data_IF_585468206393
#
_entry.id   IF_585468206393
#
_cell.length_a   1.000
_cell.length_b   1.000
_cell.length_c   1.000
_cell.angle_alpha   90.00
_cell.angle_beta   90.00
_cell.angle_gamma   90.00
#
_symmetry.space_group_name_H-M   'P 1'
#
loop_
_entity.id
_entity.type
_entity.pdbx_description
1 polymer ?
#
# COMPACT_ATOMS: atom_id res chain seq x y z
N UNK A 1 -11.61 -0.46 -28.91
CA UNK A 1 -10.81 -1.25 -28.69
C UNK A 1 -9.79 -2.00 -27.91
N UNK A 2 -8.79 -1.07 -28.70
CA UNK A 2 -7.17 -1.01 -28.89
C UNK A 2 -6.99 0.38 -27.61
N UNK A 3 -7.63 1.01 -27.12
CA UNK A 3 -7.33 2.36 -26.38
C UNK A 3 -6.73 1.54 -24.79
N UNK A 4 -7.24 0.91 -24.26
CA UNK A 4 -7.54 -0.13 -23.14
C UNK A 4 -5.51 -0.05 -22.71
N UNK A 5 -4.94 -0.71 -23.70
CA UNK A 5 -4.12 -1.88 -23.79
C UNK A 5 -2.82 -1.10 -23.41
N UNK A 6 -2.73 0.49 -23.20
CA UNK A 6 -1.57 0.86 -23.11
C UNK A 6 -1.39 2.47 -22.07
N UNK A 7 -2.53 2.09 -21.35
CA UNK A 7 -2.97 3.22 -20.31
C UNK A 7 -2.21 3.31 -18.71
N UNK A 8 -1.71 2.24 -18.38
CA UNK A 8 -1.07 2.29 -17.12
C UNK A 8 0.10 3.14 -16.97
N UNK A 9 0.85 3.14 -17.60
CA UNK A 9 2.00 4.23 -17.33
C UNK A 9 2.09 5.56 -18.29
N UNK A 10 0.97 6.09 -18.53
CA UNK A 10 0.89 6.74 -19.51
C UNK A 10 -0.12 7.78 -19.40
N UNK A 11 -1.25 7.22 -18.00
CA UNK A 11 -1.87 7.60 -17.28
C UNK A 11 -1.26 8.36 -15.88
N UNK A 12 -0.53 8.03 -15.55
CA UNK A 12 0.83 8.34 -14.85
C UNK A 12 1.50 9.35 -15.11
N UNK A 13 1.56 9.36 -16.44
CA UNK A 13 2.79 10.56 -16.61
C UNK A 13 1.49 11.67 -17.30
N UNK A 14 0.37 11.52 -17.94
CA UNK A 14 -0.09 12.43 -18.35
C UNK A 14 -1.74 13.07 -17.07
N UNK A 15 -1.09 12.20 -15.86
CA UNK A 15 -1.96 13.14 -14.58
C UNK A 15 -0.86 14.08 -13.81
N UNK A 16 0.44 13.54 -14.91
CA UNK A 16 1.53 14.00 -13.41
C UNK A 16 1.78 15.40 -15.18
N UNK A 17 1.77 15.66 -16.39
CA UNK A 17 1.48 16.83 -17.04
C UNK A 17 0.70 17.72 -16.75
N UNK A 18 -0.38 17.22 -16.29
CA UNK A 18 -2.07 18.38 -15.96
C UNK A 18 -1.94 19.05 -14.95
N UNK A 19 -0.72 18.48 -13.98
CA UNK A 19 -0.22 19.06 -12.94
C UNK A 19 0.45 20.90 -13.05
N UNK A 20 -0.22 21.89 -12.99
CA UNK A 20 0.38 23.09 -12.94
C UNK A 20 1.42 23.50 -11.90
N UNK A 21 1.54 22.53 -10.76
CA UNK A 21 2.62 22.77 -10.06
C UNK A 21 2.92 21.57 -9.13
N UNK A 22 3.95 20.55 -9.73
CA UNK A 22 4.03 19.31 -8.93
C UNK A 22 4.85 19.30 -7.68
N UNK A 23 5.16 20.69 -7.51
CA UNK A 23 5.71 20.62 -6.38
C UNK A 23 4.90 21.15 -4.85
N UNK A 24 3.91 21.18 -5.00
CA UNK A 24 2.87 21.33 -3.76
C UNK A 24 1.93 20.18 -3.88
N UNK A 25 2.05 19.42 -4.68
CA UNK A 25 1.70 17.84 -4.15
C UNK A 25 2.41 16.96 -3.06
N UNK A 26 3.78 17.33 -3.34
CA UNK A 26 4.61 16.43 -2.62
C UNK A 26 3.97 16.60 -1.18
N UNK A 27 4.52 17.59 -0.31
CA UNK A 27 4.89 18.12 1.17
C UNK A 27 3.34 17.04 2.19
N UNK A 28 2.07 17.44 1.04
CA UNK A 28 0.69 16.93 1.52
C UNK A 28 0.67 15.57 1.87
N UNK A 29 0.88 15.03 0.29
CA UNK A 29 1.04 13.63 0.30
C UNK A 29 2.16 12.89 1.19
N UNK A 30 2.98 13.54 1.40
CA UNK A 30 3.96 12.90 2.58
C UNK A 30 3.71 13.26 3.76
N UNK A 31 2.78 13.79 4.23
CA UNK A 31 2.58 13.94 5.53
C UNK A 31 1.34 12.60 6.09
N UNK A 32 0.16 13.12 5.30
CA UNK A 32 -0.53 12.16 4.97
C UNK A 32 -0.40 10.68 5.01
N UNK A 33 1.05 10.50 4.11
CA UNK A 33 1.58 9.26 4.23
C UNK A 33 2.07 8.98 5.47
N UNK A 34 2.54 9.62 5.88
CA UNK A 34 3.24 9.08 7.82
C UNK A 34 2.56 9.25 8.22
N UNK A 35 1.68 9.56 8.65
CA UNK A 35 -0.16 10.11 9.87
C UNK A 35 -0.41 8.66 9.65
N UNK A 36 -0.92 8.62 8.66
CA UNK A 36 -2.00 7.41 8.35
C UNK A 36 -1.27 5.86 8.39
N UNK A 37 0.00 5.78 8.16
CA UNK A 37 0.83 4.78 8.66
C UNK A 37 1.50 4.55 9.81
N UNK A 38 1.50 5.46 10.84
CA UNK A 38 2.29 5.54 11.91
C UNK A 38 0.69 5.14 12.95
N UNK A 39 -0.29 6.06 12.77
CA UNK A 39 -1.75 6.61 12.82
C UNK A 39 -2.10 4.42 12.92
N UNK A 40 -2.34 4.04 11.82
CA UNK A 40 -2.37 2.41 11.94
C UNK A 40 -1.58 1.55 12.52
N UNK A 41 -0.32 1.95 12.74
CA UNK A 41 0.32 1.14 13.26
C UNK A 41 0.18 1.34 15.04
N UNK A 42 0.01 2.66 15.33
CA UNK A 42 -0.03 2.67 16.77
C UNK A 42 -1.41 2.84 17.56
N UNK A 43 -2.59 2.98 16.53
CA UNK A 43 -3.82 2.11 16.63
C UNK A 43 -3.88 0.81 16.96
N UNK A 44 -3.62 0.23 15.57
CA UNK A 44 -3.17 -1.53 16.21
C UNK A 44 -2.38 -2.28 17.26
N UNK A 45 -1.30 -1.17 18.11
CA UNK A 45 -0.44 -1.51 18.57
C UNK A 45 -1.27 -1.49 20.49
N UNK A 46 -1.54 -0.46 20.16
CA UNK A 46 -2.80 -0.44 21.32
C UNK A 46 -3.96 -1.25 21.72
N UNK A 47 -4.71 -1.53 20.70
CA UNK A 47 -5.81 -2.35 20.25
C UNK A 47 -4.84 -4.00 21.01
N UNK A 48 -3.81 -4.10 20.60
CA UNK A 48 -3.62 -5.62 20.90
C UNK A 48 -2.73 -5.58 21.90
N UNK A 49 -2.27 -4.48 23.20
CA UNK A 49 -1.61 -4.01 24.24
C UNK A 49 -2.88 -4.28 25.58
N UNK A 50 -4.09 -4.10 24.54
CA UNK A 50 -5.34 -4.05 25.86
C UNK A 50 -5.74 -5.79 25.48
N UNK A 51 -6.31 -5.92 24.19
CA UNK A 51 -6.60 -7.41 23.77
C UNK A 51 -5.64 -9.03 24.10
N UNK A 52 -4.43 -8.80 23.53
CA UNK A 52 -4.06 -10.20 24.16
C UNK A 52 -1.98 -9.46 24.24
N UNK A 53 -1.91 -9.57 25.46
CA UNK A 53 -0.40 -9.09 26.09
C UNK A 53 0.31 -9.88 25.55
N UNK A 54 0.68 -11.21 25.47
CA UNK A 54 1.25 -11.87 25.07
C UNK A 54 1.87 -12.18 23.71
N UNK A 55 1.28 -11.56 22.80
CA UNK A 55 1.80 -11.29 21.32
C UNK A 55 2.93 -10.59 20.93
N UNK A 56 3.37 -9.67 21.80
CA UNK A 56 4.54 -8.32 22.07
C UNK A 56 5.87 -9.01 22.36
N UNK A 57 6.12 -10.26 22.53
CA UNK A 57 7.35 -10.45 23.14
C UNK A 57 8.06 -11.13 22.37
N UNK A 58 8.43 -10.21 21.10
CA UNK A 58 9.59 -10.31 20.06
C UNK A 58 11.02 -9.94 20.50
N UNK A 59 11.79 -10.82 20.65
CA UNK A 59 13.62 -10.44 21.17
C UNK A 59 13.93 -9.74 19.43
N UNK A 60 14.87 -9.05 19.55
CA UNK A 60 15.97 -8.37 18.96
C UNK A 60 16.98 -9.01 18.08
N UNK A 61 17.22 -9.37 16.62
CA UNK A 61 18.46 -10.09 16.36
C UNK A 61 17.90 -9.46 15.07
N UNK A 62 19.36 -8.48 15.33
CA UNK A 62 20.06 -7.72 13.96
C UNK A 62 20.36 -8.11 12.62
N UNK A 63 20.47 -9.77 12.64
CA UNK A 63 20.30 -10.80 11.25
C UNK A 63 19.55 -10.98 10.37
N UNK A 64 17.99 -10.82 10.91
CA UNK A 64 16.77 -10.40 10.06
C UNK A 64 16.95 -8.62 9.45
N UNK A 65 16.96 -8.18 10.38
CA UNK A 65 17.66 -6.90 9.59
C UNK A 65 18.17 -6.71 8.57
N UNK A 66 19.16 -7.11 8.65
CA UNK A 66 20.14 -7.47 7.75
C UNK A 66 19.83 -8.17 6.92
N UNK A 67 19.56 -9.24 6.99
CA UNK A 67 18.74 -9.98 5.37
C UNK A 67 17.44 -8.91 4.76
N UNK A 68 16.83 -8.09 5.67
CA UNK A 68 15.91 -7.52 5.07
C UNK A 68 16.37 -6.35 4.27
N UNK A 69 17.62 -5.28 4.62
CA UNK A 69 18.20 -4.80 3.49
C UNK A 69 19.15 -5.48 2.17
N UNK A 70 19.40 -6.60 2.51
CA UNK A 70 19.72 -7.43 1.40
C UNK A 70 18.37 -7.73 0.34
N UNK A 71 17.63 -7.92 0.82
CA UNK A 71 16.64 -8.22 -0.06
C UNK A 71 15.96 -6.83 -0.99
N UNK A 72 15.76 -5.98 0.01
CA UNK A 72 15.33 -4.68 -0.48
C UNK A 72 16.58 -4.13 -1.79
N UNK A 73 17.77 -4.39 -1.24
CA UNK A 73 18.75 -3.75 -2.20
C UNK A 73 19.20 -4.88 -3.26
N UNK A 74 18.58 -5.92 -3.53
CA UNK A 74 18.40 -6.87 -4.76
C UNK A 74 17.28 -6.92 -5.43
N UNK A 75 16.30 -6.02 -4.76
CA UNK A 75 14.95 -5.85 -5.56
C UNK A 75 15.65 -4.45 -6.38
N UNK A 76 16.15 -3.48 -5.76
CA UNK A 76 16.78 -2.27 -6.68
C UNK A 76 17.39 -2.93 -7.20
N UNK A 77 18.19 -3.55 -7.31
CA UNK A 77 19.61 -4.34 -8.23
C UNK A 77 18.87 -4.79 -9.39
N UNK A 78 17.69 -5.92 -9.03
CA UNK A 78 17.28 -5.86 -10.67
C UNK A 78 16.26 -5.18 -11.13
N UNK A 79 15.14 -4.29 -10.51
CA UNK A 79 15.46 -2.89 -11.46
C UNK A 79 16.26 -1.92 -12.09
N UNK A 80 17.02 -1.65 -11.43
CA UNK A 80 18.21 -0.76 -12.25
C UNK A 80 18.90 -1.98 -13.42
N UNK A 81 18.75 -2.68 -13.50
CA UNK A 81 19.38 -3.91 -14.24
C UNK A 81 18.40 -4.05 -14.93
N UNK A 82 16.70 -3.89 -15.16
CA UNK A 82 15.90 -4.06 -16.18
C UNK A 82 15.75 -2.48 -17.01
N UNK A 83 16.12 -2.01 -16.18
CA UNK A 83 16.31 0.03 -16.70
C UNK A 83 17.50 -0.19 -17.78
N UNK A 84 18.27 -0.48 -17.33
CA UNK A 84 19.52 -0.53 -18.12
C UNK A 84 19.48 -1.17 -19.10
N UNK A 85 18.57 -2.37 -19.27
CA UNK A 85 18.79 -3.33 -20.12
C UNK A 85 17.91 -2.38 -21.71
N UNK A 86 16.37 -2.22 -20.87
CA UNK A 86 15.70 -1.18 -21.65
C UNK A 86 16.20 -0.14 -22.11
N UNK A 87 17.03 0.66 -21.73
CA UNK A 87 17.57 1.34 -22.50
C UNK A 87 18.90 1.24 -23.74
N UNK A 88 19.46 0.39 -23.25
CA UNK A 88 20.49 -0.41 -24.00
C UNK A 88 19.41 -1.12 -25.35
N UNK A 89 18.09 -1.83 -25.68
CA UNK A 89 17.73 -2.27 -26.17
C UNK A 89 17.17 -1.23 -27.19
N UNK A 90 16.60 0.25 -26.54
CA UNK A 90 16.29 1.21 -27.26
C UNK A 90 17.65 2.16 -27.86
N UNK A 91 18.69 2.06 -27.74
CA UNK A 91 19.35 2.16 -28.40
C UNK A 91 20.14 1.47 -29.55
N UNK A 92 20.14 0.14 -29.78
CA UNK A 92 20.23 -1.05 -30.65
C UNK A 92 19.25 -1.11 -31.69
N UNK A 93 17.94 -0.43 -31.42
CA UNK A 93 16.55 -0.27 -32.42
C UNK A 93 16.30 -1.68 -33.03
N UNK A 94 16.33 -2.83 -31.56
CA UNK A 94 15.60 -3.87 -31.33
C UNK A 94 14.34 -3.61 -31.14
N UNK A 95 13.26 -3.64 -31.86
CA UNK A 95 11.85 -3.14 -31.52
C UNK A 95 11.59 -4.85 -31.27
N UNK A 96 11.63 -5.40 -30.19
CA UNK A 96 10.88 -6.46 -30.13
C UNK A 96 9.24 -6.22 -29.25
N UNK A 97 8.44 -6.62 -30.45
CA UNK A 97 6.93 -6.27 -29.81
C UNK A 97 6.54 -6.88 -28.55
N UNK A 98 6.72 -6.92 -27.28
CA UNK A 98 6.36 -6.85 -26.37
C UNK A 98 5.33 -6.92 -26.07
N UNK A 99 3.98 -7.42 -25.72
CA UNK A 99 3.15 -6.52 -25.32
C UNK A 99 2.43 -7.44 -23.77
N UNK A 100 2.72 -6.56 -22.97
CA UNK A 100 2.52 -6.40 -21.21
C UNK A 100 0.98 -7.06 -20.80
N UNK A 101 0.15 -7.08 -21.45
CA UNK A 101 -0.85 -8.01 -21.16
C UNK A 101 -1.25 -9.42 -21.35
N UNK A 102 -0.28 -9.79 -21.81
CA UNK A 102 0.27 -11.52 -21.82
C UNK A 102 0.99 -11.91 -20.22
N UNK A 103 2.17 -10.88 -19.82
CA UNK A 103 2.64 -10.78 -18.78
C UNK A 103 1.88 -10.58 -17.56
N UNK A 104 0.73 -9.64 -17.74
CA UNK A 104 -0.66 -9.55 -17.16
C UNK A 104 -1.51 -10.85 -17.07
N UNK A 105 -1.81 -11.54 -17.67
CA UNK A 105 -2.49 -12.64 -17.95
C UNK A 105 -1.91 -13.52 -17.05
N UNK A 106 -0.49 -14.00 -17.25
CA UNK A 106 0.23 -15.11 -16.83
C UNK A 106 0.43 -14.78 -15.14
N UNK A 107 0.74 -13.37 -14.63
CA UNK A 107 0.50 -13.35 -13.56
C UNK A 107 -0.77 -13.40 -12.69
N UNK A 108 -1.80 -13.09 -13.41
CA UNK A 108 -3.01 -12.89 -12.38
C UNK A 108 -3.80 -15.08 -12.52
N UNK A 109 -2.91 -15.61 -13.55
CA UNK A 109 -3.16 -17.03 -13.95
C UNK A 109 -1.55 -18.11 -11.84
N UNK A 110 -0.71 -17.16 -12.08
CA UNK A 110 -0.19 -17.49 -11.15
C UNK A 110 -0.69 -17.31 -10.25
N UNK A 111 -1.58 -16.44 -9.45
CA UNK A 111 -1.76 -15.21 -8.39
C UNK A 111 -3.36 -16.72 -8.24
N UNK A 112 -3.58 -16.85 -9.23
CA UNK A 112 -5.13 -17.65 -9.29
C UNK A 112 -4.60 -19.13 -8.70
N UNK A 113 -3.64 -19.41 -9.26
CA UNK A 113 -2.79 -21.01 -8.62
C UNK A 113 -2.59 -20.70 -7.33
N UNK A 114 -1.98 -19.70 -6.42
CA UNK A 114 -1.66 -19.63 -5.30
C UNK A 114 -2.92 -19.62 -4.21
N UNK A 115 -4.03 -18.83 -5.06
CA UNK A 115 -5.16 -19.33 -4.41
C UNK A 115 -5.90 -20.13 -4.03
N UNK A 116 -5.68 -20.96 -5.34
CA UNK A 116 -6.47 -22.00 -5.45
C UNK A 116 -5.90 -23.28 -4.46
N UNK A 117 -4.76 -23.41 -3.91
CA UNK A 117 -3.95 -24.05 -3.28
C UNK A 117 -3.98 -23.08 -1.75
N UNK A 118 -4.37 -21.92 -1.43
CA UNK A 118 -4.38 -21.77 -0.06
C UNK A 118 -5.92 -22.23 0.51
N UNK A 119 -5.59 -23.10 1.43
CA UNK A 119 -6.48 -23.75 2.34
C UNK A 119 -7.37 -22.53 3.20
N UNK A 120 -8.35 -21.99 2.95
CA UNK A 120 -8.86 -20.85 3.75
C UNK A 120 -9.56 -21.61 4.80
N UNK A 121 -9.20 -21.47 6.18
CA UNK A 121 -9.75 -22.04 7.34
C UNK A 121 -10.84 -20.95 7.94
N UNK A 122 -11.81 -21.73 8.31
CA UNK A 122 -12.67 -20.73 9.50
C UNK A 122 -11.81 -19.96 10.72
N UNK A 123 -11.16 -20.22 11.11
CA UNK A 123 -9.84 -19.55 12.04
C UNK A 123 -9.29 -18.17 11.02
N UNK A 124 -9.23 -18.07 9.92
CA UNK A 124 -8.91 -16.44 9.47
C UNK A 124 -9.86 -15.58 9.82
N UNK A 125 -11.04 -15.91 9.84
CA UNK A 125 -12.33 -15.08 10.32
C UNK A 125 -12.54 -14.30 12.29
N UNK A 126 -11.34 -14.93 12.27
CA UNK A 126 -11.04 -14.83 14.10
C UNK A 126 -11.26 -13.61 14.47
N UNK A 127 -11.85 -13.30 15.59
CA UNK A 127 -11.71 -11.54 15.70
C UNK A 127 -10.42 -10.88 15.90
N UNK A 128 -9.60 -12.21 16.32
CA UNK A 128 -7.77 -11.60 16.67
C UNK A 128 -7.23 -11.67 15.51
N UNK A 129 -8.00 -11.51 13.70
CA UNK A 129 -7.30 -10.97 13.11
C UNK A 129 -8.23 -9.73 12.45
N UNK A 130 -9.42 -9.90 12.50
CA UNK A 130 -10.53 -9.29 12.10
C UNK A 130 -9.76 -7.77 12.88
N UNK A 131 -9.30 -7.43 14.04
CA UNK A 131 -8.60 -6.84 14.83
C UNK A 131 -7.54 -5.57 13.72
N UNK A 132 -6.98 -6.34 12.95
CA UNK A 132 -5.52 -5.88 11.93
C UNK A 132 -6.69 -4.32 11.26
N UNK A 133 -7.15 -5.03 10.27
CA UNK A 133 -7.79 -4.23 9.08
C UNK A 133 -8.85 -3.03 9.64
N UNK A 134 -9.52 -2.93 11.19
CA UNK A 134 -11.02 -2.58 11.64
C UNK A 134 -9.63 -1.48 12.39
N UNK A 135 -8.29 -1.58 12.69
CA UNK A 135 -7.58 -0.55 13.38
C UNK A 135 -6.38 0.14 12.45
N UNK A 136 -6.47 -0.06 10.93
CA UNK A 136 -6.15 0.49 10.11
C UNK A 136 -7.35 1.38 9.35
N UNK A 137 -8.15 1.19 9.51
CA UNK A 137 -9.36 1.74 9.02
C UNK A 137 -9.50 2.87 10.05
N UNK A 138 -9.55 2.49 11.72
CA UNK A 138 -9.75 3.48 12.59
C UNK A 138 -8.48 4.27 12.75
N UNK A 139 -7.24 4.15 12.46
CA UNK A 139 -5.96 5.15 12.66
C UNK A 139 -5.67 5.50 11.70
N UNK A 140 -6.20 5.48 10.12
CA UNK A 140 -6.52 5.58 8.74
C UNK A 140 -6.99 7.42 9.27
N UNK A 141 -8.74 6.75 9.74
CA UNK A 141 -9.76 8.06 10.40
C UNK A 141 -9.05 8.80 11.34
N UNK A 142 -8.54 8.70 11.86
CA UNK A 142 -7.73 9.52 13.60
C UNK A 142 -6.79 10.27 12.90
N UNK A 143 -5.68 9.82 12.33
CA UNK A 143 -4.70 10.37 11.10
C UNK A 143 -5.53 11.67 10.28
N UNK A 144 -6.38 11.16 9.74
CA UNK A 144 -6.98 11.97 8.71
C UNK A 144 -7.40 13.57 9.68
N UNK A 145 -8.07 13.19 10.88
CA UNK A 145 -8.31 14.44 11.44
C UNK A 145 -7.51 15.19 12.34
N UNK A 146 -5.81 14.58 12.60
CA UNK A 146 -5.16 15.46 13.15
C UNK A 146 -4.51 16.22 11.22
N UNK A 147 -4.46 15.54 10.48
CA UNK A 147 -4.56 16.22 9.08
C UNK A 147 -4.86 17.32 8.97
N UNK A 148 -6.50 17.59 9.10
CA UNK A 148 -6.84 18.11 8.90
C UNK A 148 -6.80 19.85 9.48
N UNK A 149 -6.45 19.58 10.56
CA UNK A 149 -5.46 20.41 11.83
C UNK A 149 -4.47 21.07 11.27
N UNK A 150 -3.94 20.21 10.42
CA UNK A 150 -2.18 20.80 9.95
C UNK A 150 -2.65 21.39 8.35
N UNK A 151 -3.42 20.59 7.21
CA UNK A 151 -4.27 20.70 6.37
C UNK A 151 -5.30 21.73 6.08
N UNK A 152 -6.28 22.16 6.69
CA UNK A 152 -7.53 22.84 6.64
C UNK A 152 -7.32 23.91 5.89
N UNK A 153 -6.73 24.33 6.30
CA UNK A 153 -6.49 25.65 5.04
C UNK A 153 -6.76 25.58 3.43
N UNK A 154 -6.18 24.42 3.37
CA UNK A 154 -5.98 24.04 1.93
C UNK A 154 -6.88 22.91 0.93
N UNK A 155 -7.24 22.19 2.54
CA UNK A 155 -8.58 20.88 2.14
C UNK A 155 -9.65 20.90 3.06
N UNK A 156 -10.44 20.60 2.33
CA UNK A 156 -11.87 19.93 3.12
C UNK A 156 -11.88 18.60 3.85
N UNK A 157 -12.20 18.69 5.03
CA UNK A 157 -12.21 17.35 6.18
C UNK A 157 -12.12 16.52 5.51
N UNK A 158 -13.31 16.29 4.23
CA UNK A 158 -13.74 15.35 3.70
C UNK A 158 -12.86 14.48 2.55
N UNK A 159 -12.24 15.77 1.48
CA UNK A 159 -10.70 15.36 1.23
C UNK A 159 -9.97 14.45 1.85
N UNK A 160 -9.31 15.08 3.33
CA UNK A 160 -8.23 14.74 4.03
C UNK A 160 -8.75 12.96 4.71
N UNK A 161 -9.84 12.82 4.50
CA UNK A 161 -10.27 11.70 5.00
C UNK A 161 -10.48 10.84 4.02
N UNK A 162 -10.92 11.26 2.94
CA UNK A 162 -10.91 10.14 1.69
C UNK A 162 -9.37 9.78 1.04
N UNK A 163 -8.22 10.92 0.91
CA UNK A 163 -7.06 10.94 1.10
C UNK A 163 -6.64 9.37 1.35
N UNK A 164 -6.98 9.02 2.77
CA UNK A 164 -6.55 8.41 3.95
C UNK A 164 -6.87 7.22 3.79
N UNK A 165 -8.32 6.77 3.08
CA UNK A 165 -8.85 5.62 2.52
C UNK A 165 -8.47 5.18 1.66
N UNK A 166 -7.38 5.22 0.64
CA UNK A 166 -6.89 4.53 -0.49
C UNK A 166 -5.60 3.14 -0.25
N UNK A 167 -5.55 2.99 1.42
CA UNK A 167 -4.99 1.96 2.07
C UNK A 167 -3.56 1.43 1.23
N UNK A 168 -2.86 2.08 0.61
CA UNK A 168 -1.89 1.76 -0.45
C UNK A 168 -2.25 1.39 -2.25
N UNK A 169 -3.56 1.18 -1.98
CA UNK A 169 -3.51 1.04 -3.14
C UNK A 169 -3.66 1.95 -4.70
N UNK A 170 -2.34 2.45 -4.68
CA UNK A 170 -1.96 3.60 -5.12
C UNK A 170 -2.88 3.87 -7.12
N UNK A 171 -2.61 3.03 -7.50
CA UNK A 171 -3.40 2.57 -8.79
C UNK A 171 -4.78 3.17 -9.02
N UNK A 172 -5.39 2.26 -7.75
CA UNK A 172 -6.95 2.37 -7.81
C UNK A 172 -7.23 4.10 -7.08
N UNK A 173 -6.74 4.22 -6.30
CA UNK A 173 -7.25 5.72 -5.17
C UNK A 173 -6.77 7.07 -6.85
N UNK A 174 -5.44 6.78 -6.90
CA UNK A 174 -5.51 7.88 -8.05
C UNK A 174 -6.27 8.15 -8.87
N UNK A 175 -6.68 7.41 -9.81
CA UNK A 175 -8.00 6.99 -10.58
C UNK A 175 -8.87 7.65 -10.36
N UNK A 176 -9.28 6.97 -9.34
CA UNK A 176 -10.66 7.19 -8.79
C UNK A 176 -10.70 8.72 -8.12
N UNK A 177 -9.64 9.33 -7.29
CA UNK A 177 -9.87 10.89 -6.98
C UNK A 177 -9.94 11.72 -8.27
N UNK A 178 -9.09 11.36 -9.67
CA UNK A 178 -8.81 12.21 -10.93
C UNK A 178 -10.27 12.00 -11.28
N UNK A 179 -11.37 10.91 -11.77
CA UNK A 179 -12.36 11.06 -11.68
C UNK A 179 -13.47 11.42 -11.13
N UNK A 180 -13.83 11.60 -10.04
CA UNK A 180 -14.16 11.60 -9.10
C UNK A 180 -14.61 13.39 -8.45
N UNK A 181 -13.34 13.87 -8.41
CA UNK A 181 -12.63 15.08 -7.79
C UNK A 181 -12.07 16.66 -8.47
N UNK A 182 -10.62 15.87 -9.23
CA UNK A 182 -10.05 16.56 -9.39
C UNK A 182 -8.23 15.61 -9.67
N UNK A 183 -7.56 15.96 -11.07
CA UNK A 183 -6.25 15.32 -11.20
C UNK A 183 -5.43 15.63 -9.98
N UNK A 184 -5.42 16.92 -9.72
CA UNK A 184 -4.79 17.25 -8.67
C UNK A 184 -4.55 16.37 -7.32
N UNK A 185 -5.84 16.14 -6.89
CA UNK A 185 -5.98 15.07 -5.59
C UNK A 185 -5.75 13.86 -6.21
N UNK A 186 -6.18 13.59 -7.34
CA UNK A 186 -5.34 12.31 -7.93
C UNK A 186 -4.21 12.00 -7.65
N UNK A 187 -3.49 12.86 -7.75
CA UNK A 187 -1.59 12.76 -8.13
C UNK A 187 -1.73 12.98 -6.51
N UNK A 188 -2.16 13.89 -5.60
CA UNK A 188 -2.07 13.89 -4.24
C UNK A 188 -2.25 12.24 -3.41
N UNK A 189 -3.22 11.58 -4.15
CA UNK A 189 -4.04 10.43 -3.40
C UNK A 189 -2.56 9.39 -4.00
N UNK A 190 -2.28 8.99 -5.20
CA UNK A 190 -1.59 7.96 -5.73
C UNK A 190 -0.13 8.22 -4.82
N UNK A 191 0.23 9.34 -4.73
CA UNK A 191 2.01 9.77 -4.24
C UNK A 191 1.79 9.40 -2.47
N UNK A 192 0.11 9.87 -1.97
CA UNK A 192 -0.01 9.23 -0.14
C UNK A 192 0.02 7.70 -0.50
N UNK A 193 -0.63 7.01 -1.08
CA UNK A 193 -0.39 5.75 -0.91
C UNK A 193 0.95 5.13 -1.58
N UNK A 194 1.44 5.55 -2.29
CA UNK A 194 2.95 4.85 -2.92
C UNK A 194 3.88 5.53 -1.52
N UNK A 195 4.17 6.52 -1.10
CA UNK A 195 4.47 6.61 0.06
C UNK A 195 4.21 5.63 1.32
N UNK A 196 2.82 5.86 1.75
CA UNK A 196 2.54 4.96 2.89
C UNK A 196 2.82 3.38 2.69
N UNK A 197 2.66 3.02 1.14
CA UNK A 197 3.42 1.23 1.20
C UNK A 197 4.88 1.36 1.43
N UNK A 198 5.92 2.52 0.86
CA UNK A 198 7.29 2.94 1.42
C UNK A 198 7.66 2.43 2.97
N UNK A 199 6.65 3.25 3.67
CA UNK A 199 6.70 3.58 5.28
C UNK A 199 6.38 2.31 5.64
N UNK A 200 5.13 1.30 5.16
CA UNK A 200 4.61 0.43 5.88
C UNK A 200 5.83 -0.63 5.47
N UNK A 201 6.66 -0.71 4.58
CA UNK A 201 7.97 -2.03 4.45
C UNK A 201 8.78 -1.10 5.60
N UNK A 202 9.28 -0.04 5.19
CA UNK A 202 10.30 0.47 6.57
C UNK A 202 9.51 -0.47 7.84
N UNK A 203 8.31 -0.01 8.14
CA UNK A 203 7.48 -0.65 9.74
C UNK A 203 8.21 -2.23 9.40
N UNK A 204 7.35 -3.16 8.90
CA UNK A 204 7.81 -4.01 8.84
C UNK A 204 9.00 -4.68 8.99
N UNK A 205 10.13 -4.32 8.50
CA UNK A 205 11.62 -4.54 8.44
C UNK A 205 11.98 -4.56 9.17
N UNK A 206 11.47 -3.11 10.32
CA UNK A 206 12.36 -2.24 11.48
C UNK A 206 11.64 -2.75 12.37
N UNK A 207 10.20 -2.81 12.67
CA UNK A 207 9.62 -3.08 13.55
C UNK A 207 8.52 -4.37 13.71
N UNK A 208 8.36 -5.12 12.46
CA UNK A 208 7.48 -6.01 12.05
C UNK A 208 7.70 -7.33 13.08
N UNK A 209 8.49 -7.45 13.02
CA UNK A 209 9.16 -8.73 13.98
C UNK A 209 9.22 -9.27 15.23
N UNK A 210 8.95 -7.63 16.00
CA UNK A 210 8.71 -7.24 16.91
C UNK A 210 6.95 -7.48 17.37
N UNK A 211 6.19 -6.49 16.56
CA UNK A 211 5.01 -5.87 16.50
C UNK A 211 4.68 -6.37 14.96
N UNK A 212 4.04 -7.50 14.71
CA UNK A 212 4.07 -7.86 13.36
C UNK A 212 2.76 -7.71 12.89
N UNK A 213 1.53 -7.74 13.98
CA UNK A 213 0.11 -6.96 13.64
C UNK A 213 0.26 -5.80 13.69
N UNK A 214 0.41 -5.18 14.08
CA UNK A 214 0.52 -3.41 13.74
C UNK A 214 1.74 -3.37 12.48
N UNK A 215 2.90 -3.76 12.20
CA UNK A 215 3.15 -3.34 10.99
C UNK A 215 2.14 -3.78 9.45
N UNK A 216 1.89 -5.20 9.95
CA UNK A 216 0.67 -5.54 8.93
C UNK A 216 -0.40 -4.69 8.55
N UNK A 217 -0.90 -3.93 9.55
CA UNK A 217 -2.23 -3.09 9.54
C UNK A 217 -1.63 -1.36 8.91
N UNK A 218 -0.20 -1.14 8.79
CA UNK A 218 0.14 0.32 8.34
C UNK A 218 0.35 -0.64 7.20
N UNK A 219 0.27 -1.36 6.53
CA UNK A 219 0.67 -1.68 5.00
C UNK A 219 -1.09 -1.73 4.48
N UNK A 220 -2.15 -2.26 5.16
CA UNK A 220 -3.47 -1.95 4.60
C UNK A 220 -3.82 -2.90 3.57
N UNK A 221 -4.32 -2.57 1.92
CA UNK A 221 -4.95 -2.90 1.26
C UNK A 221 -3.53 -3.89 0.86
N UNK A 222 -1.99 -3.35 0.51
CA UNK A 222 -0.99 -4.15 -0.12
C UNK A 222 -0.40 -4.97 0.95
N UNK A 223 -1.23 -5.37 1.96
CA UNK A 223 -0.69 -6.56 2.46
C UNK A 223 -1.03 -8.22 1.95
N UNK A 224 -1.67 -8.26 1.31
CA UNK A 224 -2.30 -9.41 0.68
C UNK A 224 -0.97 -9.47 -0.60
N UNK A 225 -0.81 -8.93 -1.17
CA UNK A 225 0.22 -8.83 -2.90
C UNK A 225 1.64 -7.95 -2.49
N UNK A 226 1.62 -6.91 -2.37
CA UNK A 226 3.40 -6.20 -2.60
C UNK A 226 4.05 -7.17 -1.56
N UNK A 227 3.44 -6.82 0.11
CA UNK A 227 3.97 -6.44 1.00
C UNK A 227 3.96 -7.89 1.61
N UNK A 228 3.21 -8.88 0.93
CA UNK A 228 2.99 -10.51 1.75
C UNK A 228 4.11 -10.69 1.41
N UNK A 229 5.22 -11.07 0.66
CA UNK A 229 6.40 -11.33 0.89
C UNK A 229 7.11 -11.31 2.36
N UNK A 230 7.59 -9.57 2.44
CA UNK A 230 7.66 -8.80 3.27
C UNK A 230 7.44 -9.46 4.81
N UNK A 231 5.60 -9.64 4.97
CA UNK A 231 5.04 -10.23 5.94
C UNK A 231 5.91 -11.52 6.39
N UNK A 232 6.22 -12.34 5.10
CA UNK A 232 6.74 -13.77 5.18
C UNK A 232 8.07 -13.69 6.00
N UNK A 233 8.68 -12.73 5.79
CA UNK A 233 9.89 -12.72 5.74
C UNK A 233 10.67 -11.90 7.54
N UNK A 234 9.94 -10.75 7.37
CA UNK A 234 9.97 -10.47 8.68
C UNK A 234 8.94 -10.11 9.92
N UNK A 235 7.85 -10.84 9.45
CA UNK A 235 6.69 -11.09 10.70
C UNK A 235 7.06 -12.19 11.12
N UNK A 236 6.99 -13.39 10.13
CA UNK A 236 7.04 -14.92 9.97
C UNK A 236 5.47 -15.33 9.18
N UNK A 237 5.72 -16.45 8.90
CA UNK A 237 4.70 -17.39 8.09
C UNK A 237 3.01 -17.46 8.61
N UNK A 238 3.17 -17.56 9.80
CA UNK A 238 2.58 -17.64 11.23
C UNK A 238 1.17 -16.35 10.56
N UNK A 239 1.73 -15.36 10.55
CA UNK A 239 0.80 -13.82 10.20
C UNK A 239 0.51 -13.64 8.74
N UNK A 240 0.61 -14.81 7.94
CA UNK A 240 0.45 -14.78 6.62
C UNK A 240 -1.40 -14.34 6.59
N UNK A 241 -2.00 -14.84 7.50
CA UNK A 241 -3.98 -14.87 7.57
C UNK A 241 -3.84 -13.28 7.60
N UNK A 242 -3.02 -12.70 9.00
CA UNK A 242 -3.84 -11.33 9.13
C UNK A 242 -3.64 -10.59 7.94
N UNK A 243 -2.48 -10.91 7.20
CA UNK A 243 -2.25 -9.70 6.28
C UNK A 243 -2.97 -10.25 4.60
N UNK A 244 -3.60 -11.35 4.32
CA UNK A 244 -4.04 -11.83 3.79
C UNK A 244 -5.99 -11.09 3.77
N UNK A 245 -6.39 -11.21 5.33
CA UNK A 245 -7.21 -10.67 5.64
C UNK A 245 -7.85 -9.22 5.62
N UNK A 246 -6.24 -8.61 6.02
CA UNK A 246 -6.68 -7.05 6.15
C UNK A 246 -6.47 -6.67 4.71
N UNK A 247 -5.85 -7.23 3.63
CA UNK A 247 -5.55 -6.77 2.45
C UNK A 247 -7.32 -7.05 1.62
N UNK A 248 -7.37 -8.18 1.92
CA UNK A 248 -8.76 -8.65 1.47
C UNK A 248 -9.79 -7.28 1.50
N UNK A 249 -10.14 -7.30 2.78
CA UNK A 249 -11.56 -6.31 3.80
C UNK A 249 -10.95 -4.61 3.27
N UNK A 250 -10.07 -4.35 3.10
CA UNK A 250 -9.28 -2.87 2.81
C UNK A 250 -9.39 -2.70 1.59
N UNK A 251 -9.11 -3.62 0.17
CA UNK A 251 -9.33 -3.78 -0.47
C UNK A 251 -10.86 -3.48 -1.39
N UNK A 252 -11.84 -4.19 -0.78
CA UNK A 252 -12.83 -4.36 -1.25
C UNK A 252 -13.52 -2.82 -0.18
N UNK A 253 -13.19 -2.31 0.51
CA UNK A 253 -14.10 -1.15 1.31
C UNK A 253 -13.07 0.05 0.78
N UNK A 254 -11.95 0.35 0.24
CA UNK A 254 -11.34 1.61 0.19
C UNK A 254 -12.34 2.38 -0.99
N UNK A 255 -12.75 1.65 -2.57
CA UNK A 255 -12.95 2.09 -3.72
C UNK A 255 -14.79 2.93 -2.83
N UNK A 256 -15.39 2.26 -1.71
CA UNK A 256 -16.54 2.52 -1.06
C UNK A 256 -16.19 3.53 -0.20
N UNK A 257 -15.53 3.46 0.74
CA UNK A 257 -14.74 4.16 1.59
C UNK A 257 -14.47 6.00 0.84
N UNK A 258 -13.70 5.69 -0.08
CA UNK A 258 -13.31 7.16 -0.95
C UNK A 258 -14.64 7.90 -1.43
N UNK A 259 -15.29 7.18 -2.47
CA UNK A 259 -16.65 7.57 -2.70
C UNK A 259 -17.35 7.93 -1.41
N UNK A 260 -17.59 7.38 -0.30
CA UNK A 260 -18.60 8.21 0.93
C UNK A 260 -18.16 9.14 1.64
N UNK A 261 -16.59 9.23 1.37
CA UNK A 261 -15.90 10.66 2.26
C UNK A 261 -16.30 11.85 1.48
N UNK A 262 -15.68 11.38 -0.19
CA UNK A 262 -16.04 12.63 -1.36
C UNK A 262 -17.35 12.99 -1.32
N UNK A 263 -18.32 12.64 -1.27
CA UNK A 263 -19.60 12.64 -1.56
C UNK A 263 -20.58 13.04 -0.43
N UNK A 264 -20.28 13.01 0.90
CA UNK A 264 -20.62 13.49 1.81
C UNK A 264 -20.06 14.74 2.44
#
# INVERSE_FOLDING_TARGET
MNSFMQQSPLELTLALDQIDNPSTILPPALLIALTTSLGSFFTCLFAYTIFDKESVKGKISLQLFMNALKNIAMAFLALTIGVILGILLTQLHTHIPFNSWYLLLLFIFLIGIELAFTHFNRTWLSWKILIVPLAAFIGSCLAGFLNYSLLGHEFTLNEILALGQGYGWYSMSGILFTQLHSAELGGIALLTDLFREIVAILLMYTMGWRFPRPAISSAGATSMDVTLAMVKQSCGTHYVPHAMMSGLLLSLLAPLLITVFLNF
#
